data_IF_018257896070
#
_entry.id   IF_018257896070
#
_cell.length_a   1.000
_cell.length_b   1.000
_cell.length_c   1.000
_cell.angle_alpha   90.00
_cell.angle_beta   90.00
_cell.angle_gamma   90.00
#
_symmetry.space_group_name_H-M   'P 1'
#
loop_
_entity.id
_entity.type
_entity.pdbx_description
1 polymer ?
#
# COMPACT_ATOMS: atom_id res chain seq x y z
N UNK A 1 -19.05 20.42 -16.65
CA UNK A 1 -17.80 20.54 -16.26
C UNK A 1 -16.98 19.47 -14.83
N UNK A 2 -16.52 18.42 -14.64
CA UNK A 2 -16.51 17.51 -14.17
C UNK A 2 -15.42 18.01 -12.99
N UNK A 3 -15.10 17.93 -12.28
CA UNK A 3 -14.26 18.55 -11.21
C UNK A 3 -12.84 17.77 -11.71
N UNK A 4 -11.61 18.22 -11.81
CA UNK A 4 -10.52 18.03 -11.70
C UNK A 4 -10.48 17.29 -10.03
N UNK A 5 -10.01 16.00 -9.97
CA UNK A 5 -9.79 15.51 -8.59
C UNK A 5 -7.99 15.45 -8.44
N UNK A 6 -7.78 15.87 -7.04
CA UNK A 6 -6.27 15.69 -6.84
C UNK A 6 -6.00 14.38 -6.00
N UNK A 7 -4.91 13.27 -6.39
CA UNK A 7 -4.48 12.44 -5.50
C UNK A 7 -3.01 12.29 -5.16
N UNK A 8 -2.60 12.87 -4.20
CA UNK A 8 -1.60 13.27 -3.82
C UNK A 8 -0.93 11.80 -3.10
N UNK A 9 0.58 11.21 -3.45
CA UNK A 9 1.36 10.08 -2.66
C UNK A 9 2.36 10.98 -1.59
N UNK A 10 1.93 11.21 -0.69
CA UNK A 10 2.79 11.66 0.70
C UNK A 10 3.29 10.83 1.16
N UNK A 11 4.44 10.92 1.93
CA UNK A 11 5.42 10.39 3.07
C UNK A 11 5.99 10.83 3.80
N UNK A 12 6.15 10.55 5.25
CA UNK A 12 6.98 11.10 6.55
C UNK A 12 8.21 10.14 6.42
N UNK A 13 9.07 10.86 6.94
CA UNK A 13 10.65 9.73 7.26
C UNK A 13 10.25 9.65 9.02
N UNK A 14 10.51 7.80 9.03
CA UNK A 14 10.00 7.57 10.24
C UNK A 14 10.45 8.05 11.41
N UNK A 15 12.20 7.95 11.65
CA UNK A 15 13.15 8.77 12.21
C UNK A 15 13.69 9.70 12.58
N UNK A 16 12.45 10.94 12.33
CA UNK A 16 11.76 11.74 12.64
C UNK A 16 11.63 12.29 13.94
N UNK A 17 11.87 12.37 15.18
CA UNK A 17 11.53 12.99 16.36
C UNK A 17 9.83 13.34 15.97
N UNK A 18 8.82 12.22 17.01
CA UNK A 18 7.00 12.67 16.61
C UNK A 18 6.98 14.29 16.81
N UNK A 19 7.34 15.55 17.17
CA UNK A 19 6.88 16.50 17.26
C UNK A 19 7.67 17.32 15.79
N UNK A 20 8.53 16.83 15.29
CA UNK A 20 8.98 17.39 13.87
C UNK A 20 8.21 16.36 12.55
N UNK A 21 8.32 15.37 12.88
CA UNK A 21 7.30 14.47 12.01
C UNK A 21 5.76 14.65 11.72
N UNK A 22 5.00 14.58 12.75
CA UNK A 22 3.68 15.32 12.26
C UNK A 22 3.91 16.53 12.05
N UNK A 23 4.42 17.50 11.85
CA UNK A 23 4.65 19.06 11.48
C UNK A 23 4.35 18.74 9.70
N UNK A 24 3.73 19.86 9.60
CA UNK A 24 2.97 19.77 7.95
C UNK A 24 4.55 19.78 6.82
N UNK A 25 5.12 20.71 7.77
CA UNK A 25 6.34 20.31 6.43
C UNK A 25 7.50 19.43 7.13
N UNK A 26 7.18 18.45 7.56
CA UNK A 26 7.72 16.87 7.19
C UNK A 26 7.40 16.00 6.01
N UNK A 27 6.03 16.46 5.61
CA UNK A 27 5.58 15.82 4.72
C UNK A 27 5.84 16.03 3.57
N UNK A 28 6.45 14.87 2.39
CA UNK A 28 7.09 15.27 1.52
C UNK A 28 6.10 14.45 0.19
N UNK A 29 5.83 15.15 -1.17
CA UNK A 29 5.04 14.80 -2.23
C UNK A 29 5.88 14.10 -2.49
N UNK A 30 5.40 12.36 -3.44
CA UNK A 30 6.01 11.73 -3.99
C UNK A 30 5.94 11.71 -5.36
N UNK A 31 4.44 12.34 -5.73
CA UNK A 31 4.12 11.87 -6.58
C UNK A 31 2.23 12.71 -6.38
N UNK A 32 1.76 12.75 -7.40
CA UNK A 32 0.19 13.35 -8.02
C UNK A 32 -0.20 13.04 -9.29
N UNK A 33 -1.13 12.76 -8.71
CA UNK A 33 -2.33 12.34 -10.12
C UNK A 33 -3.63 13.37 -9.73
N UNK A 34 -3.59 13.79 -11.38
CA UNK A 34 -4.89 15.19 -11.54
C UNK A 34 -5.22 15.00 -12.53
N UNK A 35 -6.63 14.59 -12.37
CA UNK A 35 -7.51 13.74 -13.18
C UNK A 35 -9.25 13.62 -12.81
N UNK A 36 -9.60 13.45 -13.37
CA UNK A 36 -11.65 13.44 -13.60
C UNK A 36 -11.90 11.99 -12.95
N UNK A 37 -10.50 10.94 -13.05
CA UNK A 37 -11.06 9.62 -12.90
C UNK A 37 -9.68 9.49 -11.96
N UNK A 38 -10.09 8.20 -11.36
CA UNK A 38 -9.13 7.24 -10.07
C UNK A 38 -8.00 7.11 -11.34
N UNK A 39 -6.76 6.88 -10.79
CA UNK A 39 -4.92 6.85 -10.88
C UNK A 39 -5.20 5.72 -11.61
N UNK A 40 -4.63 5.43 -12.52
CA UNK A 40 -3.88 4.43 -13.41
C UNK A 40 -2.88 3.79 -12.31
N UNK A 41 -2.98 2.82 -11.83
CA UNK A 41 -2.38 2.17 -10.71
C UNK A 41 -0.62 2.11 -11.18
N UNK A 42 -0.94 1.31 -12.65
CA UNK A 42 0.61 1.17 -13.05
C UNK A 42 1.62 2.30 -13.54
N UNK A 43 0.53 3.56 -13.99
CA UNK A 43 1.67 4.77 -14.52
C UNK A 43 1.73 5.52 -13.27
N UNK A 44 0.92 5.47 -12.22
CA UNK A 44 1.35 6.36 -10.92
C UNK A 44 2.32 5.62 -10.33
N UNK A 45 2.17 4.29 -9.92
CA UNK A 45 3.44 3.49 -8.94
C UNK A 45 4.94 3.51 -9.53
N UNK A 46 4.70 2.95 -11.28
CA UNK A 46 5.80 2.79 -11.83
C UNK A 46 6.90 3.63 -11.40
N UNK A 47 6.34 4.74 -11.99
CA UNK A 47 7.62 6.28 -11.65
C UNK A 47 7.90 6.07 -10.23
N UNK A 48 7.15 5.78 -9.16
CA UNK A 48 7.49 6.35 -7.70
C UNK A 48 8.16 5.41 -7.00
N UNK A 49 7.89 4.00 -7.20
CA UNK A 49 8.69 2.20 -7.32
C UNK A 49 10.26 2.65 -8.00
N UNK A 50 10.40 2.84 -8.95
CA UNK A 50 11.33 3.30 -9.36
C UNK A 50 12.43 4.08 -8.92
N UNK A 51 12.15 5.41 -8.23
CA UNK A 51 12.51 6.48 -7.96
C UNK A 51 13.11 5.92 -6.64
N UNK A 52 12.45 5.17 -5.87
CA UNK A 52 12.00 4.52 -4.76
C UNK A 52 13.37 3.60 -4.34
N UNK A 53 13.49 2.96 -5.52
CA UNK A 53 14.47 1.45 -5.24
C UNK A 53 15.51 2.56 -5.93
N UNK A 54 15.81 3.61 -6.31
CA UNK A 54 16.99 4.06 -6.96
C UNK A 54 17.88 4.69 -5.12
N UNK A 55 16.59 5.50 -4.74
CA UNK A 55 16.68 5.60 -3.08
C UNK A 55 17.54 4.93 -2.34
N UNK A 56 17.01 3.58 -3.02
CA UNK A 56 17.02 2.59 -1.54
C UNK A 56 18.76 1.68 -1.99
N UNK A 57 19.15 1.45 -3.44
CA UNK A 57 20.28 0.92 -3.53
C UNK A 57 21.45 2.16 -3.40
N UNK A 58 20.82 3.42 -4.34
CA UNK A 58 22.36 4.67 -4.70
C UNK A 58 22.36 5.49 -3.33
N UNK A 59 21.15 5.70 -2.42
CA UNK A 59 21.19 6.68 -1.25
C UNK A 59 21.09 7.86 -1.64
N UNK A 60 21.35 9.08 -0.67
CA UNK A 60 21.30 10.54 -0.85
C UNK A 60 22.51 10.28 -0.06
N UNK A 61 23.61 11.45 -0.29
CA UNK A 61 24.80 12.26 0.18
C UNK A 61 24.44 13.40 0.46
N UNK A 62 24.23 13.67 1.86
CA UNK A 62 23.99 14.97 2.19
C UNK A 62 25.61 14.94 2.98
N UNK A 63 25.93 16.87 2.70
CA UNK A 63 26.92 17.63 3.40
C UNK A 63 26.49 18.15 4.19
N UNK A 64 26.96 18.32 5.44
CA UNK A 64 26.94 18.67 6.29
C UNK A 64 27.65 20.40 6.93
N UNK A 65 27.55 21.10 7.25
CA UNK A 65 28.21 22.64 7.50
C UNK A 65 29.71 22.06 7.82
N UNK A 66 30.00 21.06 8.46
CA UNK A 66 31.25 21.15 8.67
C UNK A 66 32.25 19.86 7.46
N UNK A 67 31.83 20.27 6.58
CA UNK A 67 31.91 19.17 5.28
C UNK A 67 31.68 17.62 5.59
N UNK A 68 31.59 17.34 6.57
CA UNK A 68 30.97 15.99 6.85
C UNK A 68 30.33 15.40 5.74
N UNK A 69 30.20 14.18 4.99
CA UNK A 69 29.46 13.74 4.35
C UNK A 69 28.49 12.12 5.20
N UNK A 70 27.72 12.70 4.68
CA UNK A 70 26.78 11.53 5.35
C UNK A 70 25.62 10.73 4.25
N UNK A 71 25.65 9.83 4.01
CA UNK A 71 24.93 8.69 3.21
C UNK A 71 23.28 8.38 4.04
N UNK A 72 22.39 8.62 3.25
CA UNK A 72 21.15 7.89 3.54
C UNK A 72 20.38 7.15 2.58
N UNK A 73 20.00 5.87 2.98
CA UNK A 73 19.42 4.97 2.37
C UNK A 73 17.87 4.90 2.47
N UNK A 74 17.27 5.40 1.47
CA UNK A 74 15.56 5.47 2.06
C UNK A 74 14.70 4.08 1.52
N UNK A 75 14.23 3.45 2.72
CA UNK A 75 13.29 2.25 1.95
C UNK A 75 11.92 2.39 2.67
N UNK A 76 10.86 2.05 2.24
CA UNK A 76 9.45 2.29 2.51
C UNK A 76 9.87 1.49 3.64
N UNK A 77 9.07 1.62 4.65
CA UNK A 77 8.59 1.30 6.31
C UNK A 77 6.98 0.23 5.78
N UNK A 78 6.27 1.39 6.15
CA UNK A 78 4.65 1.07 5.89
C UNK A 78 4.34 1.65 4.62
N UNK A 79 2.73 1.18 4.07
CA UNK A 79 2.16 2.19 3.08
C UNK A 79 0.85 2.06 3.85
N UNK A 80 0.16 3.49 3.82
CA UNK A 80 -1.54 3.48 4.20
C UNK A 80 -2.61 3.82 3.56
N UNK A 81 -3.89 3.28 3.36
CA UNK A 81 -4.77 3.75 2.33
C UNK A 81 -5.99 3.69 3.18
N UNK A 82 -7.13 4.65 3.03
CA UNK A 82 -8.12 4.00 2.76
C UNK A 82 -8.59 2.80 2.26
N UNK A 83 -9.79 2.24 2.62
CA UNK A 83 -9.92 0.78 1.98
C UNK A 83 -10.70 0.83 0.67
N UNK A 84 -10.82 1.67 -0.09
CA UNK A 84 -11.19 1.93 -1.65
C UNK A 84 -9.84 1.78 -2.16
N UNK A 85 -9.06 3.16 -2.16
CA UNK A 85 -7.27 2.91 -2.61
C UNK A 85 -6.74 2.01 -2.06
N UNK A 86 -6.76 1.22 -0.57
CA UNK A 86 -5.97 -0.21 -1.10
C UNK A 86 -6.09 -1.19 -2.19
N UNK A 87 -7.57 -1.18 -2.53
CA UNK A 87 -8.02 -2.63 -2.90
C UNK A 87 -7.97 -2.12 -4.02
N UNK A 88 -7.62 -1.04 -4.59
CA UNK A 88 -6.80 -0.59 -6.08
C UNK A 88 -5.60 -0.81 -6.29
N UNK A 89 -4.85 -0.17 -5.44
CA UNK A 89 -3.66 0.01 -5.43
C UNK A 89 -2.70 -1.31 -5.01
N UNK A 90 -3.42 -2.12 -3.97
CA UNK A 90 -2.24 -3.69 -3.64
C UNK A 90 -3.02 -4.28 -4.59
N UNK A 91 -3.95 -4.30 -5.86
CA UNK A 91 -4.60 -5.16 -6.92
C UNK A 91 -5.45 -6.27 -5.79
N UNK A 92 -6.41 -5.82 -4.55
CA UNK A 92 -6.80 -6.92 -3.95
C UNK A 92 -8.14 -6.75 -4.22
N UNK A 93 -8.46 -7.32 -3.76
CA UNK A 93 -10.40 -7.59 -3.62
C UNK A 93 -10.74 -6.31 -2.35
N UNK A 94 -12.36 -5.30 -2.90
CA UNK A 94 -12.52 -4.30 -1.97
C UNK A 94 -13.02 -4.92 -1.15
N UNK A 95 -13.11 -4.26 0.34
CA UNK A 95 -14.19 -4.64 1.67
C UNK A 95 -14.73 -5.12 1.66
N UNK A 96 -15.93 -5.08 0.89
CA UNK A 96 -17.04 -5.61 0.56
C UNK A 96 -17.09 -6.99 -0.15
N UNK A 97 -16.04 -7.34 -0.27
CA UNK A 97 -15.97 -9.02 -1.41
C UNK A 97 -15.66 -9.72 -0.09
N UNK A 98 -15.78 -11.42 -0.89
CA UNK A 98 -15.85 -12.26 -0.16
C UNK A 98 -14.56 -12.56 0.53
N UNK A 99 -13.67 -12.10 0.08
CA UNK A 99 -11.97 -12.28 0.56
C UNK A 99 -11.14 -10.96 0.80
N UNK A 100 -12.06 -10.00 1.09
CA UNK A 100 -11.23 -8.98 1.12
C UNK A 100 -10.26 -8.53 1.99
N UNK A 101 -10.07 -9.35 3.29
CA UNK A 101 -9.44 -8.90 4.48
C UNK A 101 -7.83 -9.22 3.43
N UNK A 102 -6.70 -8.16 3.63
CA UNK A 102 -5.23 -8.23 2.78
C UNK A 102 -4.52 -8.87 4.20
N UNK A 103 -4.89 -9.72 5.31
CA UNK A 103 -4.13 -10.12 6.10
C UNK A 103 -4.42 -11.73 6.58
N UNK A 104 -5.55 -12.04 6.69
CA UNK A 104 -5.96 -13.26 6.24
C UNK A 104 -6.99 -14.04 5.40
N UNK A 105 -7.08 -15.13 4.88
CA UNK A 105 -7.74 -16.23 4.05
C UNK A 105 -8.96 -16.45 4.50
N UNK A 106 -9.71 -15.68 5.74
CA UNK A 106 -10.74 -15.88 5.59
C UNK A 106 -12.35 -15.58 5.00
N UNK A 107 -13.02 -16.18 4.53
CA UNK A 107 -14.51 -15.93 3.50
C UNK A 107 -14.89 -15.71 4.63
N UNK A 108 -15.83 -14.01 3.65
CA UNK A 108 -17.08 -13.98 4.10
C UNK A 108 -18.19 -14.49 3.59
N UNK A 109 -19.83 -14.54 3.94
CA UNK A 109 -20.70 -14.77 3.48
C UNK A 109 -21.57 -13.93 3.45
N UNK A 110 -22.55 -14.11 2.31
CA UNK A 110 -23.98 -12.51 2.10
C UNK A 110 -25.18 -12.69 2.81
N UNK A 111 -25.37 -11.61 3.86
CA UNK A 111 -26.32 -11.88 4.04
C UNK A 111 -27.12 -10.44 3.38
N UNK A 112 -28.29 -10.48 2.63
CA UNK A 112 -28.72 -9.55 1.90
C UNK A 112 -27.39 -9.21 0.70
N UNK A 113 -27.39 -7.78 0.99
CA UNK A 113 -26.36 -7.07 -0.28
C UNK A 113 -25.18 -6.92 0.92
N UNK A 114 -25.06 -7.26 1.95
CA UNK A 114 -24.16 -6.83 2.52
C UNK A 114 -22.56 -8.27 3.28
N UNK A 115 -21.66 -8.35 3.17
CA UNK A 115 -20.63 -9.08 3.49
C UNK A 115 -20.19 -9.38 4.55
N UNK A 116 -20.39 -10.47 5.53
CA UNK A 116 -20.22 -11.07 7.39
C UNK A 116 -19.15 -11.46 6.86
N UNK A 117 -17.77 -11.06 7.87
CA UNK A 117 -17.07 -12.34 8.65
C UNK A 117 -17.51 -13.14 9.79
N UNK A 118 -17.93 -13.64 9.79
CA UNK A 118 -18.16 -14.46 11.19
C UNK A 118 -16.86 -14.36 12.07
N UNK A 119 -17.18 -14.12 13.24
CA UNK A 119 -16.63 -14.24 14.24
C UNK A 119 -16.41 -15.74 14.42
N UNK A 120 -14.84 -16.31 14.37
CA UNK A 120 -14.01 -17.80 14.80
C UNK A 120 -13.78 -17.65 16.11
N UNK A 121 -14.39 -18.85 16.57
CA UNK A 121 -12.57 -19.15 17.88
C UNK A 121 -11.49 -19.70 17.19
N UNK A 122 -11.28 -20.04 16.12
CA UNK A 122 -10.36 -20.40 15.43
C UNK A 122 -9.66 -19.56 14.64
N UNK A 123 -8.67 -18.72 15.14
CA UNK A 123 -8.51 -17.43 13.84
C UNK A 123 -8.07 -18.40 12.73
N UNK A 124 -8.51 -16.89 11.60
CA UNK A 124 -8.22 -17.21 9.97
C UNK A 124 -6.44 -17.31 9.44
N UNK A 125 -6.59 -18.51 8.78
CA UNK A 125 -5.16 -18.52 7.94
C UNK A 125 -4.74 -17.48 7.83
N UNK A 126 -3.50 -16.76 7.86
CA UNK A 126 -2.58 -15.54 7.52
C UNK A 126 -2.39 -15.73 6.48
N UNK A 127 -2.37 -14.61 5.46
CA UNK A 127 -1.29 -14.66 4.13
C UNK A 127 -0.14 -14.27 4.23
N UNK A 128 0.56 -14.75 3.97
CA UNK A 128 2.17 -14.33 3.37
C UNK A 128 2.48 -13.47 2.40
N UNK A 129 3.80 -13.10 2.61
CA UNK A 129 4.20 -12.20 1.21
C UNK A 129 4.65 -13.22 -0.05
N UNK A 130 4.88 -14.62 0.53
CA UNK A 130 4.90 -15.85 -0.42
C UNK A 130 3.54 -15.84 -1.43
N UNK A 131 2.24 -15.81 -0.50
CA UNK A 131 1.03 -15.86 -0.85
C UNK A 131 0.62 -14.92 -2.26
N UNK A 132 1.11 -13.01 -1.73
CA UNK A 132 1.15 -12.48 -2.69
C UNK A 132 1.92 -12.40 -3.76
N UNK A 133 3.11 -12.85 -4.37
CA UNK A 133 4.06 -13.28 -5.19
C UNK A 133 3.14 -14.32 -5.75
N UNK A 134 2.90 -15.76 -5.05
CA UNK A 134 2.82 -16.68 -6.25
C UNK A 134 1.27 -16.35 -6.56
N UNK A 135 -0.05 -15.93 -6.22
CA UNK A 135 -1.42 -15.51 -6.24
C UNK A 135 -1.78 -14.58 -6.90
N UNK A 136 -0.74 -13.59 -7.22
CA UNK A 136 -0.69 -12.22 -8.10
C UNK A 136 -0.46 -12.81 -9.70
N UNK A 137 -0.08 -13.68 -9.79
CA UNK A 137 0.88 -14.16 -11.28
C UNK A 137 0.04 -15.96 -11.61
N UNK A 138 -0.52 -16.22 -10.74
CA UNK A 138 -0.94 -17.66 -11.35
C UNK A 138 -2.83 -17.34 -11.23
N UNK A 139 -3.36 -17.70 -12.78
CA UNK A 139 -4.21 -18.12 -13.41
C UNK A 139 -5.00 -18.89 -12.81
N UNK A 140 -5.72 -18.50 -11.13
CA UNK A 140 -6.56 -19.30 -10.40
C UNK A 140 -7.47 -19.06 -10.33
N UNK A 141 -8.92 -19.79 -10.06
CA UNK A 141 -10.23 -19.10 -10.11
C UNK A 141 -10.54 -18.03 -8.93
N UNK A 142 -11.12 -16.97 -8.99
CA UNK A 142 -11.29 -15.70 -7.78
C UNK A 142 -11.12 -16.84 -6.55
N UNK A 143 -11.58 -17.49 -6.28
CA UNK A 143 -11.77 -18.09 -5.04
C UNK A 143 -10.78 -18.70 -4.25
N UNK A 144 -10.17 -19.43 -5.42
CA UNK A 144 -8.34 -19.85 -5.29
C UNK A 144 -7.35 -18.91 -5.00
N UNK A 145 -7.67 -17.50 -5.00
CA UNK A 145 -6.63 -16.57 -4.96
C UNK A 145 -6.57 -16.04 -3.68
N UNK A 146 -7.71 -16.13 -2.93
CA UNK A 146 -8.24 -15.70 -1.29
C UNK A 146 -8.66 -14.04 -1.43
N UNK A 147 -8.92 -13.20 -2.78
CA UNK A 147 -9.00 -12.04 -3.03
C UNK A 147 -7.86 -11.75 -3.33
N UNK A 148 -6.84 -11.99 -3.81
CA UNK A 148 -5.61 -11.51 -4.55
C UNK A 148 -5.81 -11.31 -5.70
N UNK A 149 -5.75 -10.39 -6.96
CA UNK A 149 -6.46 -10.36 -7.99
C UNK A 149 -5.52 -10.39 -9.22
N UNK A 150 -3.90 -9.90 -8.61
CA UNK A 150 -2.96 -9.72 -9.80
C UNK A 150 -1.91 -8.88 -9.41
N UNK A 151 -0.51 -8.69 -9.87
CA UNK A 151 -0.06 -7.87 -9.71
C UNK A 151 0.36 -6.55 -9.19
N UNK A 152 0.95 -5.84 -8.28
CA UNK A 152 1.45 -4.40 -8.72
C UNK A 152 2.54 -4.15 -8.24
N UNK A 153 2.67 -2.98 -8.54
CA UNK A 153 4.35 -2.21 -8.57
C UNK A 153 4.41 -2.21 -6.78
N UNK A 154 3.88 -2.11 -6.04
CA UNK A 154 3.97 -1.89 -4.87
C UNK A 154 4.95 -3.44 -4.53
N UNK A 155 4.57 -4.08 -4.69
CA UNK A 155 5.77 -5.55 -4.31
C UNK A 155 6.92 -5.68 -4.49
N UNK A 156 7.37 -4.75 -5.24
CA UNK A 156 8.86 -4.65 -5.59
C UNK A 156 9.48 -3.72 -4.49
N UNK A 157 8.46 -2.93 -3.81
CA UNK A 157 9.72 -2.14 -2.72
C UNK A 157 9.19 -2.85 -1.34
N UNK A 158 7.72 -3.07 -0.91
CA UNK A 158 7.15 -3.64 0.06
C UNK A 158 6.86 -5.58 0.46
N UNK A 159 6.93 -5.60 1.11
CA UNK A 159 6.39 -7.10 1.44
C UNK A 159 5.16 -6.76 2.20
N UNK A 160 3.95 -7.54 1.49
CA UNK A 160 2.20 -7.79 1.44
C UNK A 160 2.41 -9.28 2.31
N UNK A 161 1.40 -8.76 3.57
CA UNK A 161 0.41 -8.02 3.81
C UNK A 161 1.25 -7.28 4.70
N UNK A 162 2.24 -7.40 5.23
CA UNK A 162 2.80 -6.98 6.56
C UNK A 162 3.07 -5.62 6.82
N UNK A 163 3.45 -4.75 5.58
CA UNK A 163 3.80 -3.39 5.40
C UNK A 163 2.41 -2.84 4.99
N UNK A 164 0.97 -3.23 5.13
CA UNK A 164 0.15 -2.09 4.73
C UNK A 164 -0.26 -1.70 6.13
N UNK A 165 -0.37 -0.85 6.56
CA UNK A 165 -0.73 0.02 7.93
C UNK A 165 -2.47 0.17 7.27
N UNK A 166 -2.77 -0.44 8.46
CA UNK A 166 -4.90 -0.33 8.04
C UNK A 166 -5.03 0.74 9.53
N UNK A 167 -5.72 2.02 8.38
CA UNK A 167 -6.69 2.91 8.98
C UNK A 167 -7.44 2.87 9.62
N UNK A 168 -7.20 2.78 10.62
CA UNK A 168 -8.39 2.61 11.82
C UNK A 168 -9.56 3.60 11.95
N UNK A 169 -9.40 4.66 11.14
CA UNK A 169 -9.93 5.09 10.85
C UNK A 169 -11.11 5.18 9.73
N UNK A 170 -10.64 4.45 8.98
CA UNK A 170 -11.78 3.94 7.95
C UNK A 170 -11.63 2.29 7.85
N UNK A 171 -12.04 2.13 9.14
CA UNK A 171 -12.42 0.13 9.64
C UNK A 171 -13.71 0.51 9.63
#
# INVERSE_FOLDING_TARGET
MGGKSLWPVQATILEMPPPIRDHVSAVMVFGAWLGGSHPNRELLWNSIVDQIKYLYENGIILKLNDNTKIKFNIRVQFITFDLPALAHNCNITQFNGYDACPFCKAHGYAIGTQIFYAHSPTPSIKKTDGDYLRLSTTDLPRLGSHGIRGPTPLTNIMLFPYQIAVDYMHL
#
